data_IF_354521543480
#
_entry.id   IF_354521543480
#
_cell.length_a   1.000
_cell.length_b   1.000
_cell.length_c   1.000
_cell.angle_alpha   90.00
_cell.angle_beta   90.00
_cell.angle_gamma   90.00
#
_symmetry.space_group_name_H-M   'P 1'
#
loop_
_entity.id
_entity.type
_entity.pdbx_description
1 polymer ?
#
# COMPACT_ATOMS: atom_id res chain seq x y z
N UNK A 1 -0.22 -7.16 5.66
CA UNK A 1 -0.36 -8.05 4.01
C UNK A 1 0.27 -7.54 3.04
N UNK A 2 0.44 -5.63 2.57
CA UNK A 2 0.99 -5.22 1.65
C UNK A 2 2.33 -4.89 1.57
N UNK A 3 2.79 -4.86 3.07
CA UNK A 3 4.21 -4.60 3.20
C UNK A 3 4.97 -6.08 3.00
N UNK A 4 4.69 -7.52 3.31
CA UNK A 4 4.68 -8.24 3.03
C UNK A 4 4.74 -9.19 1.75
N UNK A 5 3.63 -8.91 1.08
CA UNK A 5 3.75 -8.88 -0.59
C UNK A 5 4.58 -8.39 -1.29
N UNK A 6 4.59 -7.24 -1.04
CA UNK A 6 6.08 -6.02 -1.54
C UNK A 6 7.34 -6.53 -1.37
N UNK A 7 7.26 -7.00 -0.36
CA UNK A 7 9.10 -7.68 0.39
C UNK A 7 9.44 -8.58 -0.39
N UNK A 8 8.39 -9.53 -0.62
CA UNK A 8 8.13 -10.83 -1.65
C UNK A 8 8.12 -10.45 -2.81
N UNK A 9 8.73 -9.81 -3.65
CA UNK A 9 8.45 -9.09 -4.82
C UNK A 9 8.87 -10.18 -5.58
N UNK A 10 9.94 -10.80 -5.66
CA UNK A 10 10.14 -11.83 -6.84
C UNK A 10 9.34 -13.03 -7.25
N UNK A 11 7.99 -12.84 -6.63
CA UNK A 11 7.03 -13.95 -6.57
C UNK A 11 5.85 -13.57 -6.19
N UNK A 12 5.38 -12.42 -5.75
CA UNK A 12 4.11 -11.69 -5.40
C UNK A 12 4.01 -10.60 -6.12
N UNK A 13 2.90 -10.15 -6.45
CA UNK A 13 2.95 -8.48 -7.36
C UNK A 13 1.62 -7.85 -6.28
N UNK A 14 2.06 -6.64 -5.52
CA UNK A 14 1.73 -6.01 -4.88
C UNK A 14 1.05 -4.64 -5.30
N UNK A 15 -0.27 -4.83 -5.54
CA UNK A 15 -0.82 -3.74 -6.18
C UNK A 15 -1.96 -2.78 -5.30
N UNK A 16 -1.40 -1.69 -5.18
CA UNK A 16 -1.81 -0.68 -4.06
C UNK A 16 -2.86 0.57 -4.88
N UNK A 17 -2.95 0.70 -6.06
CA UNK A 17 -3.34 2.05 -6.68
C UNK A 17 -4.06 1.25 -7.87
N UNK A 18 -5.45 1.31 -8.21
CA UNK A 18 -6.96 1.01 -8.88
C UNK A 18 -6.02 1.32 -10.72
N UNK A 19 -5.15 2.54 -10.53
CA UNK A 19 -4.97 3.68 -11.97
C UNK A 19 -3.92 2.01 -12.17
N UNK A 20 -3.48 1.36 -11.88
CA UNK A 20 -2.01 0.36 -12.46
C UNK A 20 -2.88 -0.68 -13.05
N UNK A 21 -4.30 -1.85 -12.89
CA UNK A 21 -5.09 -2.42 -12.78
C UNK A 21 -5.26 -2.64 -14.21
N UNK A 22 -5.62 -1.68 -15.55
CA UNK A 22 -5.47 -1.56 -16.84
C UNK A 22 -4.40 -2.28 -17.79
N UNK A 23 -3.36 -1.28 -17.12
CA UNK A 23 -1.51 -2.23 -17.46
C UNK A 23 -1.52 -3.61 -17.32
N UNK A 24 -2.08 -3.78 -15.58
CA UNK A 24 -1.41 -5.55 -15.33
C UNK A 24 -2.19 -6.37 -15.95
N UNK A 25 -3.78 -5.89 -16.43
CA UNK A 25 -4.91 -6.95 -17.05
C UNK A 25 -3.86 -7.00 -18.28
N UNK A 26 -3.41 -6.42 -19.25
CA UNK A 26 -3.07 -6.62 -20.41
C UNK A 26 -1.67 -7.47 -20.52
N UNK A 27 -0.61 -7.07 -19.90
CA UNK A 27 0.62 -7.62 -19.10
C UNK A 27 0.58 -9.18 -18.87
N UNK A 28 -0.35 -9.31 -18.11
CA UNK A 28 -0.90 -10.48 -17.45
C UNK A 28 -1.77 -11.15 -19.16
N UNK A 29 -2.81 -10.43 -19.58
CA UNK A 29 -2.88 -11.29 -21.06
C UNK A 29 -1.75 -11.64 -21.92
N UNK A 30 -0.97 -10.57 -22.32
CA UNK A 30 0.57 -10.72 -23.10
C UNK A 30 0.92 -12.00 -22.83
N UNK A 31 1.29 -12.21 -21.61
CA UNK A 31 2.64 -13.22 -20.79
C UNK A 31 1.86 -14.40 -20.21
N UNK A 32 0.74 -15.12 -20.76
CA UNK A 32 0.23 -16.20 -20.16
C UNK A 32 -0.34 -16.05 -19.23
N UNK A 33 -0.70 -15.06 -18.69
CA UNK A 33 -1.17 -15.11 -17.22
C UNK A 33 0.02 -14.79 -16.22
N UNK A 34 1.33 -14.22 -16.92
CA UNK A 34 2.69 -13.81 -15.57
C UNK A 34 2.73 -12.57 -15.71
N UNK A 35 3.48 -11.79 -14.88
CA UNK A 35 3.92 -10.69 -14.93
C UNK A 35 5.83 -10.66 -14.96
N UNK A 36 6.47 -9.59 -15.78
CA UNK A 36 7.64 -9.15 -15.70
C UNK A 36 7.89 -9.39 -14.44
N UNK A 37 9.66 -9.18 -13.59
CA UNK A 37 10.47 -8.73 -12.87
C UNK A 37 10.10 -7.30 -12.39
N UNK A 38 10.45 -6.72 -13.49
CA UNK A 38 9.68 -4.81 -13.42
C UNK A 38 9.05 -4.57 -13.19
N UNK A 39 7.96 -4.91 -14.16
CA UNK A 39 6.66 -5.01 -12.93
C UNK A 39 6.48 -4.82 -11.64
N UNK A 40 6.69 -6.31 -11.23
CA UNK A 40 6.90 -6.56 -9.97
C UNK A 40 7.30 -5.82 -8.84
N UNK A 41 8.99 -4.97 -9.46
CA UNK A 41 9.62 -4.03 -8.52
C UNK A 41 9.25 -2.57 -8.89
N UNK A 42 8.30 -2.40 -9.89
CA UNK A 42 7.41 -1.11 -9.43
C UNK A 42 6.52 -1.09 -8.38
N UNK A 43 5.87 -2.27 -8.85
CA UNK A 43 4.72 -2.14 -8.20
C UNK A 43 5.17 -2.16 -6.34
N UNK A 44 6.52 -2.84 -5.63
CA UNK A 44 6.93 -3.15 -4.41
C UNK A 44 7.21 -1.57 -4.30
N UNK A 45 7.98 -0.96 -4.67
CA UNK A 45 8.28 0.54 -4.19
C UNK A 45 7.05 0.85 -4.42
N UNK A 46 5.88 1.28 -5.12
CA UNK A 46 5.00 1.53 -4.85
C UNK A 46 4.27 1.60 -3.94
N UNK A 47 4.25 0.39 -3.42
CA UNK A 47 3.31 0.05 -2.54
C UNK A 47 4.30 0.20 -0.76
N UNK A 48 5.54 -0.03 -1.14
CA UNK A 48 5.85 0.75 0.07
C UNK A 48 5.96 2.12 0.23
N UNK A 49 5.96 3.12 -0.81
CA UNK A 49 5.46 4.65 -0.43
C UNK A 49 4.20 4.89 -0.15
N UNK A 50 3.18 3.86 -0.57
CA UNK A 50 2.14 3.92 -0.32
C UNK A 50 1.66 4.19 1.43
N UNK A 51 2.52 2.90 1.89
CA UNK A 51 2.18 2.62 3.31
C UNK A 51 3.19 3.93 4.26
N UNK A 52 4.23 4.72 3.46
CA UNK A 52 5.28 5.10 4.36
C UNK A 52 4.15 6.98 4.44
N UNK A 53 3.49 6.62 2.78
CA UNK A 53 2.57 8.49 2.84
C UNK A 53 1.67 7.78 4.25
N UNK A 54 0.62 6.79 4.30
CA UNK A 54 -0.35 6.46 5.10
C UNK A 54 0.34 6.47 6.39
N UNK A 55 1.42 5.83 6.63
CA UNK A 55 2.06 6.55 8.26
C UNK A 55 2.32 8.30 8.32
N UNK A 56 2.48 8.16 7.80
CA UNK A 56 3.00 9.73 7.64
C UNK A 56 1.78 10.40 8.05
N UNK A 57 0.60 10.14 7.13
CA UNK A 57 -0.47 11.21 7.71
C UNK A 57 -1.08 10.93 8.55
N UNK A 58 -0.79 9.46 9.77
CA UNK A 58 -1.33 9.01 10.86
C UNK A 58 -0.50 9.81 11.79
N UNK A 59 0.84 10.55 11.57
CA UNK A 59 1.82 10.52 12.37
C UNK A 59 1.62 12.38 12.21
N UNK A 60 0.79 12.88 11.41
CA UNK A 60 0.81 13.81 11.18
C UNK A 60 -0.53 14.90 11.90
N UNK A 61 -1.80 13.36 11.55
CA UNK A 61 -2.57 13.80 12.51
C UNK A 61 -2.69 13.92 13.92
N UNK A 62 -1.91 12.75 14.77
CA UNK A 62 -1.81 12.82 15.81
C UNK A 62 -0.76 14.06 16.29
N UNK A 63 0.39 13.81 16.07
CA UNK A 63 0.96 15.37 16.14
C UNK A 63 0.24 17.05 16.24
N UNK A 64 -1.20 16.78 16.00
CA UNK A 64 -2.23 18.36 15.70
C UNK A 64 -3.28 17.89 17.00
N UNK A 65 -3.15 16.35 17.20
CA UNK A 65 -4.36 16.08 18.63
C UNK A 65 -4.12 16.15 19.56
N UNK A 66 -5.01 17.24 20.36
CA UNK A 66 -4.58 17.34 21.80
C UNK A 66 -5.25 16.11 22.46
N UNK A 67 -4.68 15.56 23.85
CA UNK A 67 -5.42 14.55 24.17
C UNK A 67 -6.35 14.36 24.84
N UNK A 68 -7.23 15.93 25.42
CA UNK A 68 -8.62 16.00 25.43
C UNK A 68 -9.39 15.42 24.51
N UNK A 69 -9.48 15.57 23.22
CA UNK A 69 -9.57 15.29 21.98
C UNK A 69 -10.20 13.69 21.95
N UNK A 70 -8.85 12.73 22.73
CA UNK A 70 -8.64 11.55 22.62
C UNK A 70 -9.66 11.02 23.73
N UNK A 71 -9.80 11.60 24.62
CA UNK A 71 -10.25 11.56 26.33
C UNK A 71 -11.81 11.41 25.77
N UNK A 72 -12.06 12.32 25.11
CA UNK A 72 -14.11 12.92 25.14
C UNK A 72 -14.76 11.43 24.03
N UNK A 73 -14.13 10.66 23.25
CA UNK A 73 -14.33 10.00 22.17
C UNK A 73 -14.36 8.60 23.18
N UNK A 74 -13.39 8.40 24.51
CA UNK A 74 -13.38 6.94 24.88
C UNK A 74 -14.63 7.03 26.45
N UNK A 75 -15.06 6.31 26.14
CA UNK A 75 -16.17 5.90 27.33
C UNK A 75 -15.88 4.74 27.71
N UNK A 76 -15.77 4.64 29.10
CA UNK A 76 -15.31 3.20 29.78
C UNK A 76 -17.06 3.17 30.38
N UNK A 77 -17.76 1.86 30.07
CA UNK A 77 -18.76 1.27 30.30
C UNK A 77 -18.22 0.74 31.65
#
# INVERSE_FOLDING_TARGET
MVRASAKNYLRVASVTDPQDYPRLAAELAERNGTLGLDTRFYLMKKAFAHTADYDTAIASFFAKTAPETVTATYRLH
#
